data_IF_778794246578
#
_entry.id   IF_778794246578
#
_cell.length_a   1.000
_cell.length_b   1.000
_cell.length_c   1.000
_cell.angle_alpha   90.00
_cell.angle_beta   90.00
_cell.angle_gamma   90.00
#
_symmetry.space_group_name_H-M   'P 1'
#
loop_
_entity.id
_entity.type
_entity.pdbx_description
1 polymer ?
#
# COMPACT_ATOMS: atom_id res chain seq x y z
N UNK A 1 -5.12 3.38 14.07
CA UNK A 1 -6.27 4.16 13.70
C UNK A 1 -6.19 5.29 14.55
N UNK A 2 -7.21 6.27 14.54
CA UNK A 2 -7.49 7.13 15.18
C UNK A 2 -8.45 8.21 15.02
N UNK A 3 -8.81 9.15 15.48
CA UNK A 3 -10.22 10.13 14.79
C UNK A 3 -9.39 11.66 15.46
N UNK A 4 -9.86 12.56 14.14
CA UNK A 4 -9.58 13.96 14.19
C UNK A 4 -10.41 14.51 13.89
N UNK A 5 -11.01 15.49 14.64
CA UNK A 5 -11.67 16.48 14.89
C UNK A 5 -11.30 17.68 13.68
N UNK A 6 -12.54 18.19 12.63
CA UNK A 6 -12.43 18.84 11.78
C UNK A 6 -12.87 20.36 12.76
N UNK A 7 -12.61 21.32 12.24
CA UNK A 7 -13.16 22.76 12.19
C UNK A 7 -14.79 22.90 12.66
N UNK A 8 -15.28 22.08 11.14
CA UNK A 8 -16.71 22.12 11.50
C UNK A 8 -17.50 21.02 12.56
N UNK A 9 -16.54 20.35 13.48
CA UNK A 9 -16.37 19.48 14.79
C UNK A 9 -17.47 18.04 14.14
N UNK A 10 -16.83 17.81 12.87
CA UNK A 10 -17.54 16.51 12.70
C UNK A 10 -15.77 15.55 12.77
N UNK A 11 -16.16 14.17 13.53
CA UNK A 11 -15.34 13.15 13.52
C UNK A 11 -14.93 12.45 12.41
N UNK A 12 -13.47 12.56 12.05
CA UNK A 12 -12.80 11.57 10.68
C UNK A 12 -12.11 10.80 11.68
N UNK A 13 -12.78 9.40 11.09
CA UNK A 13 -11.35 8.33 11.55
C UNK A 13 -10.33 8.27 10.76
N UNK A 14 -8.82 8.34 11.28
CA UNK A 14 -7.98 8.30 10.23
C UNK A 14 -7.13 7.44 10.70
N UNK A 15 -6.19 6.94 9.62
CA UNK A 15 -5.12 6.06 10.08
C UNK A 15 -3.79 7.12 9.87
N UNK A 16 -3.19 7.09 11.18
CA UNK A 16 -1.60 7.82 11.16
C UNK A 16 -0.51 6.50 10.45
N UNK A 17 -0.03 7.14 9.46
CA UNK A 17 1.01 6.22 8.32
C UNK A 17 2.61 7.04 8.54
N UNK A 18 3.56 6.61 9.12
CA UNK A 18 4.96 6.95 9.03
C UNK A 18 5.48 6.68 7.59
N UNK A 19 5.52 7.85 7.26
CA UNK A 19 6.06 7.69 5.76
C UNK A 19 7.48 8.15 5.35
N UNK A 20 8.56 8.79 6.46
CA UNK A 20 9.86 8.91 6.26
C UNK A 20 10.14 8.52 7.66
N UNK A 21 11.77 9.26 7.26
CA UNK A 21 12.47 9.60 6.11
C UNK A 21 12.64 8.14 4.99
N UNK A 22 12.42 9.02 4.17
CA UNK A 22 13.27 8.23 2.65
C UNK A 22 13.84 8.75 1.97
N UNK A 23 15.06 7.81 1.78
CA UNK A 23 16.38 8.55 1.19
C UNK A 23 16.34 7.61 -0.36
N UNK A 24 17.46 8.71 -1.28
CA UNK A 24 17.16 8.33 -2.74
C UNK A 24 18.70 7.61 -2.98
N UNK A 25 18.50 5.82 -3.31
CA UNK A 25 19.78 5.10 -3.14
C UNK A 25 20.25 4.97 -4.51
N UNK A 26 19.55 4.71 -5.66
CA UNK A 26 20.06 4.99 -6.74
C UNK A 26 19.10 5.60 -7.79
N UNK A 27 19.72 6.13 -8.73
CA UNK A 27 19.05 6.46 -9.77
C UNK A 27 18.73 5.75 -11.46
N UNK A 28 18.42 5.14 -12.02
CA UNK A 28 17.93 4.11 -12.84
C UNK A 28 17.54 5.20 -14.37
N UNK A 29 18.81 5.39 -14.99
CA UNK A 29 18.56 5.98 -16.20
C UNK A 29 17.82 5.05 -17.60
N UNK A 30 17.20 5.02 -18.31
CA UNK A 30 16.48 4.71 -19.57
C UNK A 30 17.23 4.04 -20.22
N UNK A 31 18.74 4.17 -20.12
CA UNK A 31 19.72 3.15 -20.40
C UNK A 31 20.78 2.96 -19.91
N UNK A 32 20.85 1.90 -19.48
CA UNK A 32 20.87 0.57 -20.50
C UNK A 32 19.11 -0.28 -19.76
N UNK A 33 18.62 0.34 -19.35
CA UNK A 33 17.40 -0.93 -19.24
C UNK A 33 16.21 -0.37 -19.61
N UNK A 34 16.20 0.35 -20.35
CA UNK A 34 14.54 0.58 -20.92
C UNK A 34 13.73 1.31 -20.06
N UNK A 35 14.11 2.02 -19.15
CA UNK A 35 12.94 2.52 -18.35
C UNK A 35 13.49 3.47 -17.03
N UNK A 36 13.05 4.92 -16.92
CA UNK A 36 13.26 5.60 -15.48
C UNK A 36 12.67 4.85 -13.96
N UNK A 37 13.49 5.09 -13.17
CA UNK A 37 13.40 5.13 -11.80
C UNK A 37 13.90 5.14 -11.24
N UNK A 38 13.73 5.20 -9.70
CA UNK A 38 14.12 6.05 -8.60
C UNK A 38 14.16 4.61 -7.72
N UNK A 39 15.44 4.50 -7.30
CA UNK A 39 15.77 2.97 -5.70
C UNK A 39 15.57 3.69 -4.25
N UNK A 40 14.35 4.01 -3.62
CA UNK A 40 14.22 4.20 -2.47
C UNK A 40 14.49 3.17 -1.44
N UNK A 41 15.29 3.92 -0.51
CA UNK A 41 15.55 3.03 1.07
C UNK A 41 14.16 4.19 1.98
N UNK A 42 13.89 2.88 2.61
CA UNK A 42 12.95 3.48 3.96
C UNK A 42 13.38 2.22 5.12
N UNK A 43 12.82 2.86 6.60
CA UNK A 43 13.76 2.27 7.60
C UNK A 43 15.07 1.88 7.58
N UNK A 44 15.59 2.63 8.92
CA UNK A 44 16.97 2.39 8.47
C UNK A 44 17.78 1.08 9.40
N UNK A 45 18.56 0.32 9.10
CA UNK A 45 18.80 -0.97 9.46
C UNK A 45 20.63 -0.75 10.01
N UNK A 46 20.83 -1.36 11.39
CA UNK A 46 22.35 -1.00 11.57
C UNK A 46 22.91 -2.37 10.80
N UNK A 47 24.19 -1.17 10.67
CA UNK A 47 25.39 -2.25 9.86
C UNK A 47 25.61 -3.70 10.56
N UNK A 48 25.43 -3.93 11.43
CA UNK A 48 25.94 -5.17 12.07
C UNK A 48 24.38 -6.72 11.18
N UNK A 49 23.86 -6.03 10.94
CA UNK A 49 22.70 -6.77 10.38
C UNK A 49 22.85 -6.85 9.25
N UNK A 50 23.69 -6.48 8.23
CA UNK A 50 23.75 -6.31 6.58
C UNK A 50 24.45 -6.95 5.96
N UNK A 51 23.90 -7.77 4.93
CA UNK A 51 24.87 -8.49 4.40
C UNK A 51 25.97 -7.90 3.55
N UNK A 52 27.11 -8.43 3.46
CA UNK A 52 28.25 -8.01 2.27
C UNK A 52 27.55 -7.33 0.81
N UNK A 53 26.99 -7.96 0.28
CA UNK A 53 26.30 -7.99 -1.04
C UNK A 53 24.97 -6.71 -1.03
N UNK A 54 24.61 -6.72 -0.05
CA UNK A 54 23.69 -5.20 0.39
C UNK A 54 24.60 -4.52 1.07
N UNK A 55 25.52 -4.26 1.73
CA UNK A 55 26.51 -3.34 2.35
C UNK A 55 27.43 -2.64 0.73
N UNK A 56 26.82 -3.41 -0.66
CA UNK A 56 27.64 -2.69 -1.75
C UNK A 56 26.79 -2.06 -2.42
N UNK A 57 25.76 -2.50 -2.18
CA UNK A 57 24.47 -1.41 -2.91
C UNK A 57 24.27 -0.10 -1.93
N UNK A 58 23.99 -0.25 -0.87
CA UNK A 58 24.15 1.21 0.52
C UNK A 58 25.49 2.01 0.21
N UNK A 59 26.43 1.24 -0.45
CA UNK A 59 27.62 2.44 -0.34
C UNK A 59 27.76 3.42 -1.38
N UNK A 60 27.24 2.94 -2.85
CA UNK A 60 26.92 3.87 -3.65
C UNK A 60 26.39 5.20 -3.39
N UNK A 61 25.34 5.08 -2.48
CA UNK A 61 24.01 6.18 -2.00
C UNK A 61 25.51 6.93 -0.78
N UNK A 62 26.08 6.55 -0.09
CA UNK A 62 26.95 7.34 0.96
C UNK A 62 26.04 7.47 2.38
N UNK A 63 24.77 6.97 2.62
CA UNK A 63 23.58 6.61 3.27
C UNK A 63 23.88 5.59 4.04
N UNK A 64 23.44 5.45 5.15
CA UNK A 64 22.57 4.09 5.85
C UNK A 64 22.22 2.90 5.11
N UNK A 65 22.44 2.08 5.88
CA UNK A 65 21.43 0.52 5.51
C UNK A 65 20.07 0.68 5.85
N UNK A 66 19.18 -0.02 5.05
CA UNK A 66 17.44 -0.13 4.90
C UNK A 66 16.94 -1.10 5.20
N UNK A 67 15.89 -1.39 5.64
CA UNK A 67 14.96 -2.83 6.09
C UNK A 67 14.07 -2.60 4.64
N UNK A 68 13.78 -1.67 3.88
CA UNK A 68 12.61 -1.35 3.14
C UNK A 68 13.41 -0.79 1.49
N UNK A 69 13.50 -1.35 0.56
CA UNK A 69 13.97 -0.90 -0.72
C UNK A 69 13.49 -1.48 -1.94
N UNK A 70 12.56 -0.22 -2.76
CA UNK A 70 11.97 -0.16 -3.32
C UNK A 70 11.96 0.67 -4.79
N UNK A 71 12.02 0.19 -5.84
CA UNK A 71 11.60 0.71 -6.90
C UNK A 71 10.84 1.86 -7.40
N UNK A 72 10.58 2.85 -7.89
CA UNK A 72 9.91 3.60 -8.44
C UNK A 72 9.57 4.44 -9.38
N UNK A 73 8.65 3.96 -10.58
CA UNK A 73 9.08 4.65 -11.91
C UNK A 73 8.60 5.26 -11.91
N UNK A 74 9.37 6.16 -12.20
CA UNK A 74 8.94 7.75 -12.21
C UNK A 74 10.06 8.57 -13.19
N UNK A 75 9.53 9.90 -13.59
CA UNK A 75 10.66 10.74 -14.21
C UNK A 75 11.25 11.84 -13.62
N UNK A 76 12.88 11.33 -13.03
CA UNK A 76 13.21 11.95 -12.19
C UNK A 76 13.07 13.30 -12.18
N UNK A 77 13.47 13.66 -13.84
CA UNK A 77 13.37 14.99 -14.12
C UNK A 77 12.19 16.19 -13.06
N UNK A 78 10.92 15.54 -13.65
CA UNK A 78 9.74 16.16 -13.09
C UNK A 78 10.03 16.30 -11.15
N UNK A 79 10.15 15.26 -10.76
CA UNK A 79 10.30 15.29 -9.19
C UNK A 79 11.79 16.13 -8.68
N UNK A 80 12.54 16.12 -9.35
CA UNK A 80 13.76 16.79 -8.84
C UNK A 80 14.66 15.62 -7.95
N UNK A 81 14.31 14.30 -7.98
CA UNK A 81 15.16 13.43 -7.16
C UNK A 81 16.81 12.88 -7.81
N UNK A 82 17.51 13.94 -8.48
CA UNK A 82 18.30 13.09 -9.45
C UNK A 82 19.23 12.83 -8.30
N UNK A 83 19.30 12.93 -6.68
CA UNK A 83 20.95 13.26 -6.21
C UNK A 83 20.99 11.85 -5.31
N UNK A 84 21.97 11.20 -5.52
CA UNK A 84 22.03 9.92 -4.67
C UNK A 84 22.14 10.63 -2.76
N UNK A 85 21.47 9.92 -2.00
CA UNK A 85 21.27 10.09 -0.86
C UNK A 85 20.20 11.33 -0.49
N UNK A 86 20.02 11.78 -1.68
CA UNK A 86 19.06 13.16 -1.00
C UNK A 86 17.67 12.22 -0.06
N UNK A 87 17.34 12.92 0.75
CA UNK A 87 16.05 12.74 1.98
C UNK A 87 14.72 13.30 1.07
N UNK A 88 13.81 12.42 1.10
CA UNK A 88 12.75 12.89 0.59
C UNK A 88 11.68 13.11 1.38
N UNK A 89 11.07 14.52 1.53
CA UNK A 89 10.22 14.89 2.33
C UNK A 89 8.93 14.55 2.54
N UNK A 90 8.25 14.51 3.25
CA UNK A 90 6.76 14.34 3.35
C UNK A 90 5.49 15.17 2.56
N UNK A 91 5.87 16.30 3.05
CA UNK A 91 5.80 18.14 2.40
C UNK A 91 6.36 17.91 0.46
N UNK A 92 7.07 17.32 0.29
CA UNK A 92 7.37 17.43 -1.26
C UNK A 92 6.45 16.84 -2.29
N UNK A 93 6.08 15.63 -1.57
CA UNK A 93 5.28 14.66 -2.26
C UNK A 93 3.86 15.01 -2.05
N UNK A 94 3.15 14.90 -1.26
CA UNK A 94 1.53 14.87 -1.07
C UNK A 94 1.41 16.38 0.03
N UNK A 95 0.25 16.93 -0.45
CA UNK A 95 -0.50 17.76 0.39
C UNK A 95 -2.19 17.46 1.11
N UNK A 96 -2.18 18.30 1.85
CA UNK A 96 -3.46 18.24 2.42
C UNK A 96 -4.56 18.44 1.34
N UNK A 97 -6.05 17.32 1.84
CA UNK A 97 -6.82 16.83 0.64
C UNK A 97 -6.43 16.07 -0.20
N UNK A 98 -5.55 15.56 -0.97
CA UNK A 98 -5.25 15.26 -1.63
C UNK A 98 -5.60 14.03 -1.38
N UNK A 99 -6.06 13.34 -2.46
CA UNK A 99 -6.46 11.76 -2.83
C UNK A 99 -4.85 10.82 -3.40
N UNK A 100 -5.01 9.82 -2.27
CA UNK A 100 -3.72 8.57 -2.72
C UNK A 100 -4.44 7.14 -2.69
N UNK A 101 -3.70 6.23 -3.04
CA UNK A 101 -3.92 5.09 -3.42
C UNK A 101 -2.68 4.46 -2.45
N UNK A 102 -3.18 3.46 -1.84
CA UNK A 102 -2.44 2.82 -0.57
C UNK A 102 -2.45 1.30 -0.95
N UNK A 103 -0.94 0.77 -1.27
CA UNK A 103 -0.81 -0.45 -1.49
C UNK A 103 -0.55 -0.99 0.05
N UNK A 104 -0.95 -2.22 0.44
CA UNK A 104 -0.16 -2.72 1.68
C UNK A 104 -0.76 -4.96 1.53
N UNK A 105 -0.20 -5.26 2.28
CA UNK A 105 -0.36 -6.65 2.64
C UNK A 105 -1.43 -7.07 3.63
N UNK A 106 -2.45 -7.27 3.17
CA UNK A 106 -3.29 -8.06 3.84
C UNK A 106 -3.51 -8.89 5.17
N UNK A 107 -3.15 -9.00 6.43
CA UNK A 107 -3.21 -9.73 7.22
C UNK A 107 -3.80 -11.27 7.02
N UNK A 108 -3.02 -12.26 6.85
CA UNK A 108 -3.60 -13.58 7.34
C UNK A 108 -3.79 -13.87 7.84
N UNK A 109 -4.96 -15.06 7.56
CA UNK A 109 -6.19 -15.38 8.31
C UNK A 109 -6.21 -17.09 7.93
N UNK A 110 -4.23 -17.15 7.80
CA UNK A 110 -4.69 -19.10 6.97
C UNK A 110 -5.66 -19.64 6.17
N UNK A 111 -5.49 -21.08 6.45
CA UNK A 111 -6.54 -21.04 5.62
C UNK A 111 -8.35 -21.46 6.21
N UNK A 112 -8.83 -20.90 5.36
CA UNK A 112 -10.10 -20.90 5.93
C UNK A 112 -11.38 -21.17 4.89
N UNK A 113 -12.53 -21.41 5.51
CA UNK A 113 -13.45 -22.28 4.82
C UNK A 113 -14.57 -21.46 3.62
N UNK A 114 -15.23 -21.79 3.32
CA UNK A 114 -15.74 -20.65 2.02
C UNK A 114 -16.85 -19.74 3.22
N UNK A 115 -17.43 -20.04 3.63
CA UNK A 115 -18.48 -19.18 4.66
C UNK A 115 -17.43 -17.95 5.32
N UNK A 116 -16.37 -18.09 5.63
CA UNK A 116 -15.29 -16.86 5.93
C UNK A 116 -14.73 -16.41 5.14
N UNK A 117 -14.16 -16.96 3.58
CA UNK A 117 -13.65 -16.39 2.89
C UNK A 117 -14.29 -15.60 1.67
N UNK A 118 -15.78 -16.00 1.53
CA UNK A 118 -16.47 -15.63 0.44
C UNK A 118 -17.52 -15.19 1.03
N UNK A 119 -18.02 -14.83 2.01
CA UNK A 119 -19.49 -14.88 3.13
C UNK A 119 -20.43 -16.03 1.97
N UNK A 120 -20.31 -17.19 1.65
CA UNK A 120 -21.48 -18.15 1.23
C UNK A 120 -22.81 -18.53 2.32
N UNK A 121 -23.71 -18.83 2.15
CA UNK A 121 -24.74 -18.79 3.25
C UNK A 121 -24.45 -20.11 3.84
N UNK A 122 -23.88 -21.07 3.16
CA UNK A 122 -23.95 -22.58 4.02
C UNK A 122 -25.25 -23.25 3.57
N UNK A 123 -25.79 -24.14 4.78
CA UNK A 123 -26.39 -24.91 4.83
C UNK A 123 -27.78 -24.06 6.16
N UNK A 124 -28.85 -24.31 5.61
CA UNK A 124 -29.53 -24.15 7.15
C UNK A 124 -29.30 -24.40 8.26
N UNK A 125 -29.88 -23.57 8.90
CA UNK A 125 -29.50 -23.88 10.49
C UNK A 125 -30.58 -24.39 11.17
N UNK A 126 -31.00 -25.65 11.06
CA UNK A 126 -31.78 -26.71 11.31
C UNK A 126 -31.27 -28.02 11.91
N UNK A 127 -31.81 -28.39 12.86
CA UNK A 127 -31.35 -30.15 13.61
C UNK A 127 -31.35 -31.12 12.87
N UNK A 128 -32.14 -30.96 11.67
CA UNK A 128 -30.93 -32.34 10.42
C UNK A 128 -29.87 -31.85 9.84
N UNK A 129 -29.34 -30.93 10.05
CA UNK A 129 -28.26 -30.24 9.21
C UNK A 129 -26.48 -30.58 9.95
N UNK A 130 -26.49 -31.30 11.06
CA UNK A 130 -25.46 -31.52 11.90
C UNK A 130 -24.15 -31.00 11.13
N UNK A 131 -23.29 -31.49 10.74
CA UNK A 131 -21.92 -31.16 10.47
C UNK A 131 -21.93 -30.42 9.24
N UNK A 132 -22.68 -30.45 8.30
CA UNK A 132 -23.02 -29.86 7.01
C UNK A 132 -23.13 -28.44 6.78
N UNK A 133 -23.14 -27.62 8.50
CA UNK A 133 -23.85 -26.30 8.42
C UNK A 133 -22.51 -25.03 7.71
N UNK A 134 -21.36 -25.52 7.51
CA UNK A 134 -20.88 -24.71 7.20
C UNK A 134 -19.71 -25.03 5.66
N UNK A 135 -20.53 -26.08 5.14
CA UNK A 135 -20.06 -27.06 4.05
C UNK A 135 -20.66 -26.13 2.86
N UNK A 136 -19.58 -26.11 1.24
CA UNK A 136 -19.80 -25.69 0.22
C UNK A 136 -20.95 -25.96 -0.77
N UNK A 137 -21.07 -27.29 -0.42
CA UNK A 137 -22.05 -27.90 -1.00
C UNK A 137 -21.83 -28.63 -2.59
N UNK A 138 -22.53 -28.47 -3.28
CA UNK A 138 -22.17 -28.90 -4.73
C UNK A 138 -21.10 -28.26 -5.27
N UNK A 139 -19.91 -28.58 -5.94
CA UNK A 139 -19.18 -28.01 -6.58
C UNK A 139 -19.18 -28.30 -8.76
N UNK A 140 -20.41 -29.00 -8.89
CA UNK A 140 -20.57 -29.18 -10.15
C UNK A 140 -21.76 -30.54 -10.51
N UNK A 141 -21.43 -30.84 -11.76
CA UNK A 141 -22.38 -31.94 -12.07
C UNK A 141 -21.60 -32.67 -12.86
N UNK A 142 -21.75 -33.93 -12.26
CA UNK A 142 -20.91 -35.17 -13.01
C UNK A 142 -20.45 -35.71 -14.45
N UNK A 143 -21.60 -35.16 -15.07
CA UNK A 143 -21.53 -35.43 -16.79
C UNK A 143 -21.34 -34.53 -17.45
N UNK A 144 -22.32 -33.40 -17.20
CA UNK A 144 -22.27 -32.57 -18.15
C UNK A 144 -22.06 -31.38 -16.81
N UNK A 145 -20.80 -30.17 -17.07
CA UNK A 145 -19.46 -30.23 -17.61
C UNK A 145 -18.48 -31.17 -18.08
N UNK A 146 -18.66 -32.38 -16.73
CA UNK A 146 -17.50 -33.01 -16.40
C UNK A 146 -16.24 -32.53 -16.00
N UNK A 147 -16.26 -31.33 -15.31
CA UNK A 147 -15.27 -30.50 -14.91
C UNK A 147 -16.13 -29.68 -13.91
N UNK A 148 -15.32 -29.17 -13.20
CA UNK A 148 -15.17 -27.79 -12.13
C UNK A 148 -14.86 -26.94 -12.92
N UNK A 149 -15.58 -25.74 -13.17
CA UNK A 149 -15.60 -24.38 -13.73
C UNK A 149 -14.47 -23.73 -12.90
N UNK A 150 -13.67 -23.00 -13.77
CA UNK A 150 -12.51 -21.77 -13.12
C UNK A 150 -13.34 -20.75 -11.97
N UNK A 151 -12.53 -20.26 -11.23
CA UNK A 151 -12.78 -19.26 -10.16
C UNK A 151 -14.08 -19.96 -9.12
N UNK A 152 -14.63 -21.22 -9.12
CA UNK A 152 -15.69 -21.96 -8.65
C UNK A 152 -15.00 -21.46 -6.84
N UNK A 153 -15.91 -20.85 -5.68
CA UNK A 153 -15.62 -20.60 -4.32
C UNK A 153 -15.02 -21.74 -3.95
N UNK A 154 -13.87 -21.84 -3.26
CA UNK A 154 -13.59 -23.31 -2.34
C UNK A 154 -12.83 -22.72 -1.55
N UNK A 155 -12.69 -23.33 -0.23
CA UNK A 155 -11.60 -23.28 0.61
C UNK A 155 -10.27 -22.82 0.49
N UNK A 156 -9.58 -21.94 1.12
CA UNK A 156 -7.80 -22.06 1.09
C UNK A 156 -7.08 -21.09 1.86
N UNK A 157 -5.67 -20.42 1.05
CA UNK A 157 -5.89 -19.40 1.86
C UNK A 157 -6.20 -18.33 2.05
N UNK A 158 -5.97 -17.59 3.14
CA UNK A 158 -7.48 -16.03 2.90
C UNK A 158 -6.28 -14.99 3.93
N UNK A 159 -6.34 -13.79 3.33
CA UNK A 159 -5.35 -12.67 3.31
C UNK A 159 -4.15 -12.78 2.67
N UNK A 160 -2.92 -12.46 3.54
CA UNK A 160 -1.62 -12.65 3.15
C UNK A 160 -1.36 -12.05 1.29
N UNK A 161 -2.38 -11.00 0.72
CA UNK A 161 -2.43 -10.84 -0.50
C UNK A 161 -2.11 -9.21 -0.61
N UNK A 162 -1.87 -8.73 -1.31
CA UNK A 162 -1.27 -7.35 -2.18
C UNK A 162 -2.67 -6.41 -2.01
N UNK A 163 -2.98 -5.60 -1.52
CA UNK A 163 -4.30 -5.15 -1.68
C UNK A 163 -4.29 -3.59 -1.97
N UNK A 164 -4.49 -2.96 -2.56
CA UNK A 164 -4.79 -1.08 -2.89
C UNK A 164 -5.88 -0.58 -2.96
N UNK A 165 -6.05 -0.25 -1.82
CA UNK A 165 -7.33 1.24 -1.37
C UNK A 165 -7.16 2.44 -2.26
N UNK A 166 -8.21 2.57 -3.56
CA UNK A 166 -7.55 3.64 -4.29
C UNK A 166 -8.83 4.86 -3.31
N UNK A 167 -8.02 5.93 -4.27
CA UNK A 167 -8.35 7.21 -3.93
C UNK A 167 -8.64 7.39 -2.44
N UNK A 168 -8.38 7.17 -1.33
CA UNK A 168 -7.66 7.78 -0.33
C UNK A 168 -8.24 9.19 0.61
N UNK A 169 -8.46 9.94 1.02
CA UNK A 169 -8.60 11.52 1.04
C UNK A 169 -7.39 11.29 2.34
N UNK A 170 -6.37 12.23 2.32
CA UNK A 170 -4.93 12.78 3.11
C UNK A 170 -6.08 13.82 3.75
N UNK A 171 -6.00 13.57 5.07
CA UNK A 171 -6.41 14.69 5.94
C UNK A 171 -5.37 15.81 6.47
N UNK A 172 -3.97 15.19 6.64
CA UNK A 172 -3.29 16.65 7.48
C UNK A 172 -2.36 15.15 6.62
N UNK A 173 -1.12 16.26 6.26
CA UNK A 173 0.34 15.88 6.48
C UNK A 173 1.11 16.40 7.39
N UNK A 174 2.23 16.07 8.32
CA UNK A 174 2.72 16.50 9.40
C UNK A 174 4.18 16.05 8.89
N UNK A 175 5.08 17.50 8.73
CA UNK A 175 6.23 17.87 7.90
C UNK A 175 7.19 16.74 9.60
N UNK A 176 6.88 17.39 10.35
CA UNK A 176 7.75 17.23 11.41
C UNK A 176 7.64 16.04 12.35
N UNK A 177 7.39 15.11 11.96
CA UNK A 177 6.73 13.85 12.64
C UNK A 177 6.85 13.11 11.50
N UNK A 178 7.14 13.49 9.66
CA UNK A 178 7.46 12.25 8.93
C UNK A 178 5.74 11.59 8.52
N UNK A 179 4.66 12.52 9.40
CA UNK A 179 3.65 11.09 9.56
C UNK A 179 2.64 11.72 8.71
N UNK A 180 1.64 11.17 7.57
CA UNK A 180 0.30 11.14 7.14
C UNK A 180 -1.00 10.56 7.45
N UNK A 181 -1.76 11.50 7.91
CA UNK A 181 -3.06 11.20 8.42
C UNK A 181 -3.84 10.84 6.94
N UNK A 182 -4.22 10.09 6.57
CA UNK A 182 -5.46 8.97 5.71
C UNK A 182 -6.51 8.94 6.32
N UNK A 183 -7.89 8.95 5.92
CA UNK A 183 -8.91 9.24 5.95
C UNK A 183 -9.28 7.30 5.53
N UNK A 184 -9.64 6.55 7.17
CA UNK A 184 -10.09 5.67 6.91
C UNK A 184 -9.25 4.24 7.14
N UNK A 185 -9.46 3.20 6.99
CA UNK A 185 -8.63 2.40 7.15
C UNK A 185 -7.65 1.89 5.66
N UNK A 186 -6.47 1.26 6.42
CA UNK A 186 -5.28 1.10 5.63
C UNK A 186 -5.53 -0.44 5.09
N UNK A 187 -4.78 -1.23 4.07
CA UNK A 187 -4.60 -2.52 4.37
C UNK A 187 -3.34 -2.98 4.82
N UNK A 188 -3.85 -3.95 5.69
CA UNK A 188 -2.18 -4.71 6.65
C UNK A 188 -2.25 -4.59 7.93
N UNK A 189 -1.87 -5.36 9.01
CA UNK A 189 -1.47 -5.27 10.16
C UNK A 189 -1.03 -4.15 10.75
N UNK A 190 -1.08 -3.47 12.05
CA UNK A 190 -0.42 -2.38 12.83
C UNK A 190 1.48 -3.02 12.32
N UNK A 191 2.11 -1.90 11.94
CA UNK A 191 3.57 -1.63 11.60
C UNK A 191 3.88 -2.09 10.16
N UNK A 192 3.19 -2.69 9.41
CA UNK A 192 3.37 -3.29 8.07
C UNK A 192 2.71 -2.29 7.26
N UNK A 193 4.47 -2.39 6.56
CA UNK A 193 4.70 -1.66 5.18
C UNK A 193 3.82 -1.12 4.18
N UNK A 194 3.64 -0.13 3.70
CA UNK A 194 2.62 0.10 2.88
C UNK A 194 3.52 1.13 1.87
N UNK A 195 2.88 1.09 0.64
CA UNK A 195 2.99 1.87 0.05
C UNK A 195 1.89 2.88 -0.54
N UNK A 196 2.68 4.09 -0.86
CA UNK A 196 1.41 5.21 -0.67
C UNK A 196 1.87 5.89 -1.99
N UNK A 197 0.93 6.27 -2.90
CA UNK A 197 0.82 6.76 -4.18
C UNK A 197 -0.08 8.06 -5.01
N UNK A 198 0.23 8.66 -5.31
CA UNK A 198 -0.99 9.50 -5.94
C UNK A 198 -1.98 8.70 -6.30
N UNK A 199 -3.18 9.13 -6.09
CA UNK A 199 -4.30 8.57 -7.09
C UNK A 199 -4.22 8.70 -8.42
N UNK A 200 -4.15 7.45 -9.04
CA UNK A 200 -4.87 7.01 -10.85
C UNK A 200 -6.03 7.83 -11.12
N UNK A 201 -7.22 7.73 -10.23
CA UNK A 201 -8.15 8.32 -10.41
C UNK A 201 -9.01 9.28 -9.96
N UNK A 202 -9.47 10.23 -10.28
CA UNK A 202 -9.65 11.69 -9.69
C UNK A 202 -8.80 11.93 -9.07
N UNK A 203 -7.51 12.42 -9.66
CA UNK A 203 -6.40 13.27 -9.20
C UNK A 203 -7.00 14.23 -9.76
N UNK A 204 -6.96 15.10 -8.53
CA UNK A 204 -7.38 16.91 -8.43
C UNK A 204 -5.97 17.87 -8.09
N UNK A 205 -5.60 18.24 -8.64
CA UNK A 205 -4.22 19.43 -8.15
C UNK A 205 -5.15 20.20 -6.72
N UNK A 206 -4.50 20.09 -5.43
CA UNK A 206 -4.82 20.85 -4.52
C UNK A 206 -4.75 22.31 -4.69
N UNK A 207 -6.34 23.18 -4.63
CA UNK A 207 -6.18 24.54 -4.99
C UNK A 207 -5.41 25.42 -5.22
N UNK A 208 -4.13 25.41 -4.56
CA UNK A 208 -2.91 25.93 -3.89
C UNK A 208 -1.94 25.77 -5.21
N UNK A 209 -1.83 24.46 -6.05
CA UNK A 209 -1.12 24.59 -7.36
C UNK A 209 -1.86 24.72 -8.31
N UNK A 210 -3.06 24.69 -8.34
CA UNK A 210 -3.99 25.45 -9.50
C UNK A 210 -3.97 27.00 -9.54
N UNK A 211 -3.62 27.50 -8.52
CA UNK A 211 -3.49 28.83 -8.46
C UNK A 211 -2.03 29.39 -9.25
N UNK A 212 -1.28 28.38 -8.97
CA UNK A 212 0.18 29.08 -9.22
C UNK A 212 0.14 28.67 -10.88
N UNK A 213 -0.30 27.48 -11.10
CA UNK A 213 -0.29 27.16 -12.60
C UNK A 213 -1.06 28.32 -13.28
N UNK A 214 -2.23 29.06 -13.18
CA UNK A 214 -3.35 29.79 -12.95
C UNK A 214 -2.72 31.38 -13.79
N UNK A 215 -1.78 31.33 -12.39
CA UNK A 215 -0.64 32.69 -12.27
C UNK A 215 0.30 33.16 -12.87
N UNK A 216 1.17 31.91 -13.71
CA UNK A 216 2.31 31.94 -14.65
C UNK A 216 1.98 31.54 -16.34
#
# INVERSE_FOLDING_TARGET
>A
MTQVFTEDGACVPVTAIEVGPCYVLDVIEENPRGYTAVRLGFDEKKQQRVNKPEAGNFKKAGKGSFYHVKEVRCDIEALGWNSLGQEIKVDEVFADGQKVDVTGTSMGRGFAGVVKKFRVAGQPSTRGTHEYRRHIGSIGCRKSPGRVFKNRKMPGQYGNKTVTLQNLEVIKVRPEDNVLLVKGGIPGAKGSLVEIRKAIKGYQLPEKKQAQEKAA
#
